data_IF_979276830961
#
_entry.id   IF_979276830961
#
_cell.length_a   1.000
_cell.length_b   1.000
_cell.length_c   1.000
_cell.angle_alpha   90.00
_cell.angle_beta   90.00
_cell.angle_gamma   90.00
#
_symmetry.space_group_name_H-M   'P 1'
#
loop_
_entity.id
_entity.type
_entity.pdbx_description
1 polymer ?
#
# COMPACT_ATOMS: atom_id res chain seq x y z
N UNK A 1 19.85 -8.09 58.26
CA UNK A 1 18.56 -7.55 58.05
C UNK A 1 18.92 -7.77 56.21
N UNK A 2 17.59 -8.63 56.10
CA UNK A 2 18.26 -9.39 54.40
C UNK A 2 17.20 -8.32 53.77
N UNK A 3 17.80 -7.51 52.81
CA UNK A 3 17.16 -7.07 51.59
C UNK A 3 17.03 -8.33 50.36
N UNK A 4 15.33 -8.71 50.62
CA UNK A 4 14.16 -9.45 49.64
C UNK A 4 14.31 -8.49 48.82
N UNK A 5 14.88 -9.09 46.97
CA UNK A 5 15.01 -8.63 46.05
C UNK A 5 14.05 -8.93 45.48
N UNK A 6 13.11 -8.17 45.16
CA UNK A 6 11.60 -8.17 44.02
C UNK A 6 11.97 -8.15 43.32
N UNK A 7 12.50 -9.12 41.79
CA UNK A 7 12.58 -9.30 40.64
C UNK A 7 11.03 -8.83 39.89
N UNK A 8 10.46 -7.94 39.41
CA UNK A 8 9.15 -7.73 38.71
C UNK A 8 9.33 -8.29 37.02
N UNK A 9 8.91 -9.59 36.78
CA UNK A 9 9.32 -9.67 35.42
C UNK A 9 7.81 -9.21 34.67
N UNK A 10 7.92 -7.98 33.92
CA UNK A 10 7.26 -7.73 32.97
C UNK A 10 7.13 -8.67 32.14
N UNK A 11 6.34 -9.29 31.76
CA UNK A 11 5.82 -10.30 30.41
C UNK A 11 5.41 -9.27 29.62
N UNK A 12 6.02 -8.82 29.02
CA UNK A 12 5.51 -7.81 27.21
C UNK A 12 4.63 -9.07 26.80
N UNK A 13 3.34 -9.00 26.59
CA UNK A 13 2.57 -10.01 26.22
C UNK A 13 2.16 -9.24 24.74
N UNK A 14 3.56 -8.86 23.57
CA UNK A 14 2.73 -8.52 22.16
C UNK A 14 2.07 -9.22 21.68
N UNK A 15 0.98 -8.39 21.79
CA UNK A 15 -0.54 -8.70 21.17
C UNK A 15 -0.35 -8.44 19.85
N UNK A 16 -0.07 -9.72 18.72
CA UNK A 16 0.05 -8.93 17.19
C UNK A 16 -1.50 -8.39 17.04
N UNK A 17 -1.57 -7.35 17.52
CA UNK A 17 -3.25 -6.59 16.88
C UNK A 17 -2.54 -6.35 15.20
N UNK A 18 -3.11 -7.11 14.44
CA UNK A 18 -3.21 -6.84 13.04
C UNK A 18 -4.39 -5.83 12.98
N UNK A 19 -3.93 -4.55 13.18
CA UNK A 19 -5.37 -3.41 12.71
C UNK A 19 -5.55 -3.36 11.44
N UNK A 20 -5.97 -4.67 10.81
CA UNK A 20 -6.55 -4.75 9.53
C UNK A 20 -8.18 -3.78 9.39
N UNK A 21 -8.13 -2.71 9.28
CA UNK A 21 -9.17 -2.20 8.97
C UNK A 21 -10.09 -2.85 8.03
N UNK A 22 -11.48 -2.83 8.02
CA UNK A 22 -12.53 -3.10 7.36
C UNK A 22 -12.38 -1.79 5.99
N UNK A 23 -12.26 -0.37 6.55
CA UNK A 23 -12.39 0.56 5.89
C UNK A 23 -10.86 1.61 6.23
N UNK A 24 -10.60 2.34 4.90
CA UNK A 24 -9.73 2.93 5.10
C UNK A 24 -9.60 4.69 4.54
N UNK A 25 -8.67 4.92 5.23
CA UNK A 25 -8.64 7.15 4.61
C UNK A 25 -7.11 6.68 4.11
N UNK A 26 -7.35 7.52 2.99
CA UNK A 26 -5.45 7.78 2.43
C UNK A 26 -4.65 7.89 3.68
N UNK A 27 -4.71 8.47 4.56
CA UNK A 27 -3.76 8.40 5.93
C UNK A 27 -4.06 7.27 6.64
N UNK A 28 -4.87 6.02 6.43
CA UNK A 28 -4.61 5.19 7.73
C UNK A 28 -4.21 3.21 6.18
N UNK A 29 -4.60 4.24 5.01
CA UNK A 29 -3.43 3.01 4.12
C UNK A 29 -2.71 2.46 4.28
N UNK A 30 -1.79 1.49 3.98
CA UNK A 30 -0.68 1.27 4.40
C UNK A 30 0.14 1.56 3.70
N UNK A 31 1.66 1.76 3.25
CA UNK A 31 2.52 1.84 2.43
C UNK A 31 3.10 0.63 1.68
N UNK A 32 3.20 0.20 1.15
CA UNK A 32 3.90 -0.96 0.55
C UNK A 32 5.37 -1.00 0.55
N UNK A 33 5.82 0.25 0.37
CA UNK A 33 7.09 0.08 0.61
C UNK A 33 7.77 -0.12 1.96
N UNK A 34 7.14 0.82 2.94
CA UNK A 34 7.65 0.65 4.75
C UNK A 34 6.93 -0.43 4.82
N UNK A 35 5.58 -0.36 4.97
CA UNK A 35 4.59 -0.81 5.73
C UNK A 35 4.49 -2.98 5.38
N UNK A 36 4.94 -3.37 3.97
CA UNK A 36 4.73 -4.47 3.54
C UNK A 36 4.33 -5.63 4.02
N UNK A 37 4.01 -5.88 5.13
CA UNK A 37 3.63 -7.12 6.08
C UNK A 37 2.20 -6.54 6.05
N UNK A 38 1.54 -5.81 6.17
CA UNK A 38 0.67 -4.90 6.32
C UNK A 38 -0.22 -5.70 4.98
N UNK A 39 0.45 -5.12 3.83
CA UNK A 39 -0.42 -5.05 2.52
C UNK A 39 0.04 -6.71 2.33
N UNK A 40 0.48 -7.73 3.05
CA UNK A 40 0.24 -8.95 2.95
C UNK A 40 1.80 -9.07 1.75
N UNK A 41 2.59 -9.03 1.90
CA UNK A 41 3.43 -8.92 0.76
C UNK A 41 4.90 -9.61 1.73
N UNK A 42 5.64 -10.37 1.29
CA UNK A 42 6.72 -11.09 1.66
C UNK A 42 7.85 -9.75 1.46
N UNK A 43 8.08 -9.36 0.97
CA UNK A 43 8.78 -7.77 0.59
C UNK A 43 8.13 -6.61 0.03
N UNK A 44 8.95 -5.37 0.20
CA UNK A 44 8.74 -4.09 0.04
C UNK A 44 8.37 -4.48 -1.62
N UNK A 45 6.98 -3.62 -2.16
CA UNK A 45 6.72 -3.82 -3.45
C UNK A 45 5.74 -2.41 -3.92
N UNK A 46 5.00 -2.70 -4.91
CA UNK A 46 4.57 -1.72 -5.66
C UNK A 46 3.11 -2.28 -5.50
N UNK A 47 2.40 -2.98 -4.84
CA UNK A 47 0.95 -3.04 -4.67
C UNK A 47 0.74 -3.65 -3.07
N UNK A 48 -0.69 -3.38 -2.86
CA UNK A 48 -0.98 -3.66 -1.39
C UNK A 48 -2.11 -3.81 -1.25
N UNK A 49 -2.75 -5.10 -0.59
CA UNK A 49 -3.82 -5.95 -0.41
C UNK A 49 -3.93 -6.19 0.69
N UNK A 50 -4.15 -4.91 2.18
CA UNK A 50 -4.28 -5.31 3.21
C UNK A 50 -5.69 -5.82 3.57
N UNK A 51 -6.53 -6.09 2.94
CA UNK A 51 -7.60 -6.97 3.29
C UNK A 51 -7.33 -8.36 2.58
N UNK A 52 -6.97 -8.65 2.34
CA UNK A 52 -6.86 -9.74 1.93
C UNK A 52 -7.74 -10.85 0.34
N UNK A 53 -7.90 -9.52 -0.36
CA UNK A 53 -8.74 -9.75 -1.42
C UNK A 53 -8.35 -10.46 -2.49
N UNK A 54 -7.42 -10.86 -2.68
CA UNK A 54 -6.89 -11.54 -3.66
C UNK A 54 -6.40 -12.98 -3.72
N UNK A 55 -6.47 -12.72 -1.93
CA UNK A 55 -6.05 -14.45 -1.63
C UNK A 55 -4.77 -14.57 -2.05
N UNK A 56 -4.44 -16.47 -1.68
CA UNK A 56 -3.60 -16.98 -2.07
C UNK A 56 -3.41 -17.78 -3.73
N UNK A 57 -2.32 -18.01 -4.13
CA UNK A 57 -2.38 -18.50 -5.48
C UNK A 57 -1.99 -20.45 -4.95
N UNK A 58 -3.35 -20.85 -5.25
CA UNK A 58 -3.02 -22.26 -4.45
C UNK A 58 -2.26 -22.98 -5.22
N UNK A 59 -1.15 -23.11 -6.07
CA UNK A 59 -0.16 -23.95 -6.63
C UNK A 59 1.39 -23.25 -6.03
N UNK A 60 1.56 -22.34 -5.45
CA UNK A 60 2.22 -21.35 -5.11
C UNK A 60 2.51 -21.11 -3.84
N UNK A 61 3.58 -21.05 -2.80
CA UNK A 61 3.43 -20.76 -1.40
C UNK A 61 3.79 -19.23 -1.31
N UNK A 62 2.42 -18.31 -1.96
CA UNK A 62 2.67 -16.88 -2.24
C UNK A 62 1.09 -16.50 -2.17
N UNK A 63 0.96 -15.24 -1.55
CA UNK A 63 -0.14 -14.44 -1.96
C UNK A 63 -0.29 -14.12 -3.23
N UNK A 64 -1.54 -13.90 -4.05
CA UNK A 64 -1.35 -13.45 -5.09
C UNK A 64 -1.05 -11.89 -5.81
N UNK A 65 -1.16 -11.18 -4.36
CA UNK A 65 0.12 -10.28 -4.60
C UNK A 65 1.75 -9.93 -4.39
N UNK A 66 2.21 -10.70 -3.66
CA UNK A 66 3.73 -11.26 -4.21
C UNK A 66 3.65 -12.12 -5.36
N UNK A 67 2.89 -12.47 -6.28
CA UNK A 67 3.04 -12.76 -7.72
C UNK A 67 2.32 -11.66 -8.35
N UNK A 68 1.78 -11.03 -8.55
CA UNK A 68 1.49 -9.88 -9.14
C UNK A 68 2.76 -8.66 -9.42
N UNK A 69 3.32 -8.08 -8.23
CA UNK A 69 4.38 -7.75 -7.40
C UNK A 69 5.63 -7.46 -8.40
N UNK A 70 6.36 -8.39 -9.10
CA UNK A 70 7.19 -8.85 -9.76
C UNK A 70 6.85 -8.02 -11.27
N UNK A 71 5.40 -7.73 -11.54
CA UNK A 71 5.22 -7.75 -13.22
C UNK A 71 5.20 -6.10 -13.26
N UNK A 72 4.86 -5.56 -11.55
CA UNK A 72 4.72 -4.10 -11.56
C UNK A 72 6.15 -3.52 -11.55
N UNK A 73 6.90 -4.31 -10.72
CA UNK A 73 8.63 -3.95 -11.01
C UNK A 73 8.97 -3.48 -12.77
N UNK A 74 8.43 -5.02 -13.47
CA UNK A 74 9.34 -4.95 -14.27
C UNK A 74 8.75 -4.02 -15.44
N UNK A 75 7.64 -3.28 -15.44
CA UNK A 75 7.13 -2.23 -15.82
C UNK A 75 7.97 -1.01 -15.42
N UNK A 76 8.19 -0.85 -14.37
CA UNK A 76 9.20 0.37 -13.91
C UNK A 76 10.73 0.43 -14.67
N UNK A 77 11.12 -1.00 -14.36
CA UNK A 77 12.67 -1.31 -14.63
C UNK A 77 12.71 -0.76 -16.55
N UNK A 78 11.51 -1.41 -17.30
CA UNK A 78 11.26 -1.60 -18.94
C UNK A 78 11.11 -0.84 -19.98
N UNK A 79 10.00 0.88 -18.92
CA UNK A 79 9.82 1.54 -19.26
C UNK A 79 10.62 2.85 -19.15
N UNK A 80 10.48 3.85 -20.52
CA UNK A 80 11.39 4.83 -20.43
C UNK A 80 11.28 6.15 -19.53
N UNK A 81 12.22 6.21 -18.45
CA UNK A 81 12.19 7.37 -17.35
C UNK A 81 11.42 8.58 -17.87
N UNK A 82 10.57 9.54 -17.70
CA UNK A 82 10.04 10.86 -18.34
C UNK A 82 9.97 12.17 -18.33
N UNK A 83 10.92 12.25 -17.28
CA UNK A 83 11.64 13.50 -16.55
C UNK A 83 12.63 13.74 -17.70
N UNK A 84 12.36 15.40 -17.34
CA UNK A 84 13.36 16.13 -18.45
C UNK A 84 14.71 15.93 -18.04
N UNK A 85 14.83 16.20 -16.58
CA UNK A 85 16.48 15.96 -16.62
C UNK A 85 16.73 14.37 -15.97
N UNK A 86 17.90 14.19 -16.58
CA UNK A 86 17.95 12.29 -16.66
C UNK A 86 18.72 12.44 -15.21
N UNK A 87 19.11 13.06 -14.55
CA UNK A 87 19.76 13.12 -12.99
C UNK A 87 18.57 12.49 -12.28
N UNK A 88 17.38 12.65 -12.82
CA UNK A 88 15.67 12.97 -11.65
C UNK A 88 15.75 11.34 -11.80
N UNK A 89 16.11 10.52 -13.45
CA UNK A 89 15.42 9.33 -13.28
C UNK A 89 16.75 8.35 -12.50
N UNK A 90 17.66 8.64 -12.08
CA UNK A 90 18.80 7.83 -11.13
C UNK A 90 19.04 8.24 -9.70
N UNK A 91 17.27 8.59 -8.74
CA UNK A 91 16.76 9.14 -7.43
C UNK A 91 17.18 7.77 -6.63
N UNK A 92 17.24 6.50 -7.34
CA UNK A 92 17.33 5.22 -6.47
C UNK A 92 18.55 4.51 -6.46
N UNK A 93 18.99 3.63 -5.95
CA UNK A 93 20.33 2.89 -5.63
C UNK A 93 20.25 1.57 -6.61
N UNK A 94 19.04 1.54 -7.71
CA UNK A 94 18.70 0.37 -8.36
C UNK A 94 19.21 0.99 -9.94
N UNK A 95 19.08 2.23 -10.08
CA UNK A 95 19.51 2.93 -11.67
C UNK A 95 18.05 3.40 -12.25
N UNK A 96 18.06 3.55 -13.37
CA UNK A 96 17.24 4.56 -13.92
C UNK A 96 15.46 4.20 -13.09
N UNK A 97 14.76 4.71 -12.95
CA UNK A 97 13.15 4.21 -12.66
C UNK A 97 12.47 4.91 -13.69
N UNK A 98 12.05 4.06 -14.61
CA UNK A 98 10.61 4.15 -15.58
C UNK A 98 9.09 4.64 -14.89
N UNK A 99 8.28 4.60 -15.53
CA UNK A 99 6.73 4.92 -15.17
C UNK A 99 6.57 3.41 -13.94
N UNK A 100 5.97 4.25 -13.11
CA UNK A 100 5.39 3.35 -11.79
C UNK A 100 4.30 3.27 -11.28
N UNK A 101 4.11 2.33 -11.52
CA UNK A 101 2.55 1.92 -11.70
C UNK A 101 2.32 0.55 -10.22
N UNK A 102 1.36 1.27 -9.68
CA UNK A 102 1.15 0.66 -8.21
C UNK A 102 0.00 0.58 -8.12
N UNK A 103 -0.33 -0.46 -7.18
CA UNK A 103 -2.30 -1.00 -6.99
C UNK A 103 -2.53 -0.92 -5.62
N UNK A 104 -3.47 0.01 -5.02
CA UNK A 104 -4.15 -0.16 -3.97
C UNK A 104 -5.66 -0.98 -3.81
N UNK A 105 -5.71 -2.22 -3.17
CA UNK A 105 -6.77 -2.87 -3.06
C UNK A 105 -7.45 -2.78 -1.85
N UNK A 106 -8.54 -2.33 -1.65
CA UNK A 106 -9.38 -2.18 -0.13
C UNK A 106 -10.11 -2.89 -0.57
N UNK A 107 -11.34 -3.18 0.98
CA UNK A 107 -12.22 -3.55 0.69
C UNK A 107 -14.03 -2.40 0.81
N UNK A 108 -13.37 -1.36 1.58
CA UNK A 108 -13.94 -0.39 1.64
C UNK A 108 -13.15 0.95 1.62
N UNK A 109 -13.48 2.46 1.47
CA UNK A 109 -13.40 3.94 1.71
C UNK A 109 -13.93 4.00 2.66
N UNK A 110 -13.00 4.48 4.06
CA UNK A 110 -13.77 5.49 5.24
C UNK A 110 -14.06 6.71 4.55
N UNK A 111 -15.57 7.15 4.63
CA UNK A 111 -16.27 7.91 4.22
C UNK A 111 -16.92 8.85 5.33
N UNK A 112 -16.59 9.95 5.55
CA UNK A 112 -16.90 10.73 6.57
C UNK A 112 -18.65 11.08 6.44
N UNK A 113 -19.45 10.30 6.62
CA UNK A 113 -20.67 10.35 6.40
C UNK A 113 -21.55 11.48 5.06
N UNK A 114 -20.91 11.44 4.22
CA UNK A 114 -21.18 12.20 3.01
C UNK A 114 -22.89 11.62 2.74
N UNK A 115 -23.29 12.46 2.57
CA UNK A 115 -25.17 11.92 1.72
C UNK A 115 -24.92 11.68 0.58
N UNK A 116 -23.78 12.16 -0.29
CA UNK A 116 -23.69 11.86 -1.52
C UNK A 116 -22.67 10.64 -2.11
N UNK A 117 -22.30 10.12 -1.24
CA UNK A 117 -22.16 8.47 -0.98
C UNK A 117 -22.88 7.37 -2.32
N UNK A 118 -24.26 7.75 -1.72
CA UNK A 118 -25.32 6.97 -2.37
C UNK A 118 -25.79 7.35 -3.44
N UNK A 119 -25.11 8.12 -4.23
CA UNK A 119 -25.11 7.99 -5.93
C UNK A 119 -23.79 8.01 -6.78
N UNK A 120 -23.75 7.24 -7.84
CA UNK A 120 -22.76 6.76 -8.76
C UNK A 120 -21.81 7.57 -8.51
N UNK A 121 -22.21 9.16 -8.90
CA UNK A 121 -21.19 10.40 -8.59
C UNK A 121 -20.41 10.40 -7.44
N UNK A 122 -20.99 10.63 -6.82
CA UNK A 122 -20.27 11.08 -5.18
C UNK A 122 -20.09 9.81 -4.74
N UNK A 123 -19.80 8.00 -5.01
CA UNK A 123 -18.84 7.31 -5.14
C UNK A 123 -17.32 7.45 -5.86
N UNK A 124 -18.09 8.31 -7.40
CA UNK A 124 -16.52 7.95 -8.40
C UNK A 124 -15.67 9.49 -7.93
N UNK A 125 -16.31 10.24 -7.28
CA UNK A 125 -15.64 12.02 -6.67
C UNK A 125 -15.02 11.07 -5.53
N UNK A 126 -15.71 10.24 -4.56
CA UNK A 126 -14.56 9.50 -3.19
C UNK A 126 -13.60 8.90 -3.96
N UNK A 127 -13.25 8.00 -4.61
CA UNK A 127 -12.85 7.33 -5.03
C UNK A 127 -11.38 8.04 -5.76
N UNK A 128 -11.78 9.46 -6.49
CA UNK A 128 -11.04 10.20 -7.11
C UNK A 128 -10.16 10.77 -5.96
N UNK A 129 -11.04 11.66 -5.29
CA UNK A 129 -10.53 11.81 -3.92
C UNK A 129 -9.17 11.28 -2.95
N UNK A 130 -9.33 9.26 -3.07
CA UNK A 130 -8.60 9.01 -2.04
C UNK A 130 -7.79 8.89 -2.85
N UNK A 131 -7.48 8.66 -4.29
CA UNK A 131 -6.81 7.74 -5.12
C UNK A 131 -5.50 9.25 -5.38
N UNK A 132 -6.01 10.25 -5.54
CA UNK A 132 -5.42 11.85 -5.28
C UNK A 132 -4.14 11.61 -4.40
N UNK A 133 -5.41 11.63 -2.92
CA UNK A 133 -4.53 12.17 -1.76
C UNK A 133 -3.30 10.65 -1.35
N UNK A 134 -4.15 9.47 -1.45
CA UNK A 134 -3.21 8.05 -1.30
C UNK A 134 -2.09 8.50 -2.64
N UNK A 135 -1.90 8.57 -3.83
CA UNK A 135 -0.90 9.00 -4.47
C UNK A 135 0.54 10.14 -4.17
N UNK A 136 -0.11 11.68 -3.89
CA UNK A 136 0.26 12.59 -3.19
C UNK A 136 0.78 11.97 -1.79
N UNK A 137 0.53 11.28 -1.44
CA UNK A 137 1.07 10.70 0.21
C UNK A 137 2.13 9.89 -0.23
N UNK A 138 2.36 9.27 -1.02
CA UNK A 138 3.29 7.48 -1.11
C UNK A 138 3.97 8.02 -2.26
N UNK A 139 3.85 8.99 -2.98
CA UNK A 139 4.51 9.82 -4.13
C UNK A 139 5.82 8.59 -4.75
N UNK A 140 4.87 7.94 -5.69
CA UNK A 140 6.00 6.39 -5.93
C UNK A 140 6.73 6.35 -7.39
N UNK A 141 6.26 8.01 -8.37
CA UNK A 141 7.23 8.23 -9.46
C UNK A 141 8.38 9.41 -8.56
N UNK A 142 9.32 9.21 -9.97
CA UNK A 142 9.94 10.43 -10.42
C UNK A 142 8.96 11.05 -11.11
N UNK A 143 9.16 12.57 -11.28
CA UNK A 143 8.87 13.57 -11.96
C UNK A 143 7.17 13.31 -12.66
N UNK A 144 6.68 12.73 -11.29
CA UNK A 144 4.99 12.44 -11.96
C UNK A 144 4.95 11.61 -12.53
N UNK A 145 5.67 10.77 -13.08
CA UNK A 145 5.66 9.02 -13.91
C UNK A 145 5.16 8.15 -13.20
N UNK A 146 4.28 8.56 -11.94
CA UNK A 146 3.29 7.30 -11.62
C UNK A 146 2.09 7.36 -11.75
N UNK A 147 1.03 6.29 -11.83
CA UNK A 147 0.55 5.55 -12.04
C UNK A 147 -0.16 4.98 -10.66
N UNK A 148 -1.52 5.25 -10.06
CA UNK A 148 -2.14 4.37 -8.89
C UNK A 148 -3.27 4.21 -9.39
N UNK A 149 -3.58 2.35 -9.19
CA UNK A 149 -4.68 2.06 -9.61
C UNK A 149 -5.48 1.63 -8.21
N UNK A 150 -6.29 1.90 -7.77
CA UNK A 150 -7.22 1.93 -7.05
C UNK A 150 -8.52 0.79 -7.05
N UNK A 151 -8.73 -0.18 -6.23
CA UNK A 151 -9.57 -1.19 -6.86
C UNK A 151 -10.53 -1.72 -5.27
N UNK A 152 -11.70 -1.29 -5.17
CA UNK A 152 -12.90 -1.41 -4.06
C UNK A 152 -13.75 -2.30 -4.89
N UNK A 153 -14.56 -3.29 -4.06
CA UNK A 153 -15.80 -4.07 -4.58
C UNK A 153 -16.85 -3.30 -3.72
N UNK A 154 -16.71 -2.50 -2.32
CA UNK A 154 -17.80 -2.31 -1.85
C UNK A 154 -17.57 0.00 -1.53
N UNK A 155 -18.37 -0.07 -1.78
CA UNK A 155 -18.76 2.21 -1.75
C UNK A 155 -20.06 1.93 -1.09
#
# INVERSE_FOLDING_TARGET
MNKLILTFSLFFIFVNCNPGFIYYTPDTYPDSQRDYQLCKLSKPGLICDPNEMLGDVTNLNSTAADYIDPMLIEIQKTTNCSCQDVDQCFITPNGRQGVTISVALLKSISADNIPEEQTPEGRLHLIRNFANALRNRQQRGSCDDDILIVITPEM
#
